data_IF_576799263651
#
_entry.id   IF_576799263651
#
_cell.length_a   1.000
_cell.length_b   1.000
_cell.length_c   1.000
_cell.angle_alpha   90.00
_cell.angle_beta   90.00
_cell.angle_gamma   90.00
#
_symmetry.space_group_name_H-M   'P 1'
#
loop_
_entity.id
_entity.type
_entity.pdbx_description
1 polymer ?
#
# COMPACT_ATOMS: atom_id res chain seq x y z
N UNK A 1 21.63 -7.07 -0.59
CA UNK A 1 19.99 -7.01 -0.52
C UNK A 1 19.77 -5.69 -1.43
N UNK A 2 20.35 -6.19 -2.64
CA UNK A 2 19.99 -4.71 -3.80
C UNK A 2 18.49 -4.89 -3.88
N UNK A 3 17.83 -4.20 -3.32
CA UNK A 3 16.29 -3.89 -3.52
C UNK A 3 16.27 -2.94 -5.32
N UNK A 4 16.17 -3.93 -5.74
CA UNK A 4 16.28 -3.65 -7.50
C UNK A 4 14.90 -2.12 -7.82
N UNK A 5 15.82 -0.72 -7.76
CA UNK A 5 15.40 0.39 -7.90
C UNK A 5 16.01 0.38 -9.48
N UNK A 6 15.51 -0.45 -10.57
CA UNK A 6 15.32 -0.33 -11.49
C UNK A 6 14.22 -0.84 -12.33
N UNK A 7 13.45 0.08 -13.38
CA UNK A 7 12.54 -0.20 -13.55
C UNK A 7 11.09 0.56 -13.37
N UNK A 8 10.82 1.99 -13.66
CA UNK A 8 9.66 2.70 -14.00
C UNK A 8 10.38 3.18 -14.97
N UNK A 9 10.59 2.95 -16.33
CA UNK A 9 10.69 3.92 -17.10
C UNK A 9 9.89 4.31 -17.76
N UNK A 10 9.42 5.31 -17.31
CA UNK A 10 8.37 6.34 -18.35
C UNK A 10 7.08 5.38 -18.62
N UNK A 11 6.30 4.57 -17.62
CA UNK A 11 4.97 3.91 -17.90
C UNK A 11 4.29 4.62 -17.28
N UNK A 12 3.18 4.87 -17.22
CA UNK A 12 2.08 5.71 -16.96
C UNK A 12 1.36 4.87 -15.74
N UNK A 13 1.90 5.39 -14.33
CA UNK A 13 1.45 4.28 -13.27
C UNK A 13 -0.13 4.53 -12.85
N UNK A 14 -0.39 5.79 -13.32
CA UNK A 14 -1.56 5.99 -13.75
C UNK A 14 -2.95 5.26 -14.17
N UNK A 15 -2.08 4.28 -15.15
CA UNK A 15 -2.89 3.27 -16.03
C UNK A 15 -2.92 1.81 -15.39
N UNK A 16 -2.29 1.70 -14.11
CA UNK A 16 -2.42 0.64 -13.27
C UNK A 16 -3.26 0.35 -12.41
N UNK A 17 -3.53 -1.07 -11.64
CA UNK A 17 -4.70 -1.32 -11.31
C UNK A 17 -4.07 -1.83 -9.79
N UNK A 18 -3.72 -1.30 -8.79
CA UNK A 18 -3.61 -1.70 -7.76
C UNK A 18 -4.64 -2.77 -6.99
N UNK A 19 -3.97 -3.76 -6.66
CA UNK A 19 -5.03 -5.01 -5.67
C UNK A 19 -4.32 -5.22 -4.66
N UNK A 20 -5.36 -5.01 -3.17
CA UNK A 20 -4.56 -5.05 -1.92
C UNK A 20 -4.30 -6.78 -1.99
N UNK A 21 -2.84 -6.90 -1.23
CA UNK A 21 -2.41 -8.36 -0.56
C UNK A 21 -3.09 -8.62 0.43
N UNK A 22 -3.40 -10.04 0.70
CA UNK A 22 -4.32 -10.98 1.66
C UNK A 22 -3.49 -10.70 3.02
N UNK A 23 -3.90 -9.46 3.41
CA UNK A 23 -3.27 -9.04 5.08
C UNK A 23 -4.69 -8.79 5.84
N UNK A 24 -4.43 -9.08 7.58
CA UNK A 24 -5.49 -9.07 8.37
C UNK A 24 -5.32 -7.22 8.03
N UNK A 25 -7.12 -7.23 8.29
CA UNK A 25 -7.43 -5.49 8.48
C UNK A 25 -8.35 -5.35 9.22
N UNK A 26 -8.03 -4.61 10.69
CA UNK A 26 -8.96 -4.28 11.66
C UNK A 26 -9.43 -2.97 11.44
N UNK A 27 -10.66 -2.79 12.40
CA UNK A 27 -11.59 -1.49 11.65
C UNK A 27 -11.77 -0.54 12.90
N UNK A 28 -11.02 0.44 13.25
CA UNK A 28 -10.80 1.28 14.71
C UNK A 28 -11.65 2.52 14.07
N UNK A 29 -13.08 3.14 14.44
CA UNK A 29 -13.51 4.41 14.40
C UNK A 29 -13.84 4.76 12.69
N UNK A 30 -13.63 3.89 11.87
CA UNK A 30 -14.28 4.12 10.63
C UNK A 30 -12.82 3.46 9.76
N UNK A 31 -11.59 3.89 10.23
CA UNK A 31 -10.49 3.84 9.61
C UNK A 31 -10.10 2.42 9.72
N UNK A 32 -8.96 2.06 8.76
CA UNK A 32 -8.57 0.64 8.60
C UNK A 32 -7.02 0.59 9.27
N UNK A 33 -7.18 -0.32 10.14
CA UNK A 33 -5.66 -0.62 10.48
C UNK A 33 -5.12 -2.38 9.80
N UNK A 34 -3.98 -2.02 9.19
CA UNK A 34 -2.95 -2.45 8.39
C UNK A 34 -2.70 -4.42 9.31
N UNK A 35 -2.51 -5.10 9.73
CA UNK A 35 -1.65 -5.94 10.48
C UNK A 35 -1.04 -7.15 9.83
N UNK A 36 0.04 -6.69 9.46
CA UNK A 36 1.11 -7.59 9.17
C UNK A 36 2.31 -8.01 9.71
N UNK A 37 2.85 -9.72 8.94
CA UNK A 37 4.01 -9.59 9.91
C UNK A 37 5.27 -8.89 9.82
N UNK A 38 6.12 -8.17 10.72
CA UNK A 38 7.51 -7.95 10.83
C UNK A 38 8.67 -8.44 10.09
N UNK A 39 8.74 -8.23 8.93
CA UNK A 39 10.11 -8.66 7.98
C UNK A 39 11.22 -9.00 8.59
N UNK A 40 11.27 -9.54 9.92
CA UNK A 40 12.49 -9.96 10.74
C UNK A 40 13.71 -10.79 9.97
N UNK A 41 14.54 -9.78 9.57
CA UNK A 41 15.99 -10.31 9.18
C UNK A 41 16.65 -11.64 9.95
N UNK A 42 17.22 -12.52 9.75
CA UNK A 42 17.74 -13.63 10.43
C UNK A 42 18.07 -13.47 11.99
N UNK A 43 18.85 -11.87 12.01
CA UNK A 43 19.76 -11.37 13.28
C UNK A 43 18.21 -10.80 13.94
N UNK A 44 17.21 -10.48 13.62
CA UNK A 44 16.58 -9.71 14.41
C UNK A 44 15.60 -10.73 14.62
N UNK A 45 15.27 -12.14 14.26
CA UNK A 45 14.31 -13.01 15.03
C UNK A 45 15.57 -13.67 15.95
N UNK A 46 16.72 -13.30 15.78
CA UNK A 46 17.38 -14.22 17.00
C UNK A 46 17.22 -13.12 18.41
N UNK A 47 17.43 -11.78 18.34
CA UNK A 47 17.32 -10.99 18.59
C UNK A 47 16.25 -10.88 20.00
N UNK A 48 14.74 -10.77 18.76
CA UNK A 48 13.52 -11.55 19.23
C UNK A 48 12.94 -12.21 20.22
N UNK A 49 13.82 -13.68 20.01
CA UNK A 49 13.74 -14.82 20.94
C UNK A 49 14.42 -14.37 22.37
N UNK A 50 15.12 -13.52 22.64
CA UNK A 50 15.60 -12.62 23.73
C UNK A 50 15.10 -11.94 24.49
N UNK A 51 14.37 -10.68 23.58
CA UNK A 51 13.87 -9.19 24.21
C UNK A 51 12.23 -9.39 24.38
N UNK A 52 11.69 -10.50 23.46
CA UNK A 52 10.26 -10.54 23.65
C UNK A 52 9.52 -8.99 22.68
N UNK A 53 9.17 -8.91 22.00
CA UNK A 53 8.47 -8.06 21.44
C UNK A 53 7.16 -8.60 20.28
N UNK A 54 5.83 -7.66 20.06
CA UNK A 54 5.38 -8.46 18.69
C UNK A 54 5.63 -8.02 17.77
N UNK A 55 5.32 -9.66 17.31
CA UNK A 55 5.79 -10.11 15.51
C UNK A 55 4.87 -9.40 14.60
N UNK A 56 3.99 -8.49 14.71
CA UNK A 56 2.86 -8.07 14.08
C UNK A 56 2.84 -6.45 14.10
N UNK A 57 3.05 -6.22 12.72
CA UNK A 57 3.17 -4.48 12.49
C UNK A 57 1.92 -4.09 12.12
N UNK A 58 1.35 -3.17 12.73
CA UNK A 58 -0.41 -2.57 12.91
C UNK A 58 -0.06 -1.26 12.46
N UNK A 59 -0.65 -0.86 11.50
CA UNK A 59 -0.29 0.29 10.78
C UNK A 59 -1.87 0.73 10.58
N UNK A 60 -2.08 1.67 11.15
CA UNK A 60 -3.34 2.71 11.12
C UNK A 60 -3.41 3.62 10.17
N UNK A 61 -4.41 3.55 8.47
CA UNK A 61 -4.54 4.85 8.15
C UNK A 61 -5.74 5.63 8.57
N UNK A 62 -5.06 6.93 7.59
CA UNK A 62 -6.00 8.15 7.61
C UNK A 62 -7.33 7.61 7.32
N UNK A 63 -8.15 9.20 7.26
CA UNK A 63 -9.52 8.77 6.81
C UNK A 63 -9.11 8.77 4.90
N UNK A 64 -8.60 9.36 4.42
CA UNK A 64 -7.92 9.41 3.13
C UNK A 64 -7.17 7.96 2.68
N UNK A 65 -6.47 7.42 3.30
CA UNK A 65 -5.41 6.32 3.03
C UNK A 65 -6.26 5.22 3.37
N UNK A 66 -7.55 5.16 4.35
CA UNK A 66 -8.53 4.28 4.50
C UNK A 66 -9.60 3.86 2.90
N UNK A 67 -9.61 5.34 2.61
CA UNK A 67 -10.60 5.48 1.32
C UNK A 67 -9.62 4.84 0.37
N UNK A 68 -8.34 5.52 -0.15
CA UNK A 68 -7.36 4.71 -1.45
C UNK A 68 -7.48 2.94 -1.48
N UNK A 69 -7.27 2.59 0.09
CA UNK A 69 -6.86 0.94 0.09
C UNK A 69 -7.82 0.02 -0.09
N UNK A 70 -9.09 0.82 0.28
CA UNK A 70 -10.88 0.63 -0.10
C UNK A 70 -10.74 -0.11 -1.50
N UNK A 71 -10.42 1.18 -2.50
CA UNK A 71 -9.95 1.30 -3.99
C UNK A 71 -9.53 0.50 -4.68
N UNK A 72 -8.36 -0.37 -3.86
CA UNK A 72 -7.37 -0.99 -4.21
C UNK A 72 -7.70 -2.33 -4.60
N UNK A 73 -8.47 -2.59 -5.39
CA UNK A 73 -9.11 -3.84 -5.55
C UNK A 73 -9.26 -4.33 -6.70
N UNK A 74 -8.20 -3.63 -7.85
CA UNK A 74 -7.92 -4.28 -8.99
C UNK A 74 -8.68 -4.11 -10.31
N UNK A 75 -9.82 -3.05 -9.63
CA UNK A 75 -10.50 -2.81 -11.19
C UNK A 75 -10.48 -1.43 -11.49
N UNK A 76 -10.46 -0.22 -10.17
CA UNK A 76 -9.88 1.12 -9.75
C UNK A 76 -8.64 1.10 -10.57
N UNK A 77 -8.19 1.32 -11.72
CA UNK A 77 -6.91 2.70 -11.82
C UNK A 77 -6.40 3.36 -11.01
N UNK A 78 -4.96 3.96 -10.92
CA UNK A 78 -4.52 4.62 -10.04
C UNK A 78 -4.84 6.39 -10.24
N UNK A 79 -5.80 6.08 -11.48
CA UNK A 79 -6.08 7.69 -12.41
C UNK A 79 -7.25 7.88 -11.48
N UNK A 80 -8.36 6.47 -11.78
CA UNK A 80 -9.62 6.59 -10.76
C UNK A 80 -9.73 6.90 -9.72
N UNK A 81 -8.92 6.24 -8.81
CA UNK A 81 -8.72 6.87 -7.44
C UNK A 81 -8.29 7.92 -7.63
N UNK A 82 -7.09 8.55 -7.78
CA UNK A 82 -7.41 10.24 -7.62
C UNK A 82 -7.79 10.89 -7.95
N UNK A 83 -8.68 10.53 -8.49
CA UNK A 83 -10.17 11.65 -9.04
C UNK A 83 -11.48 11.12 -8.05
N UNK A 84 -11.33 10.03 -7.36
CA UNK A 84 -12.35 9.74 -6.32
C UNK A 84 -12.14 9.88 -5.54
N UNK A 85 -11.05 10.03 -5.08
CA UNK A 85 -10.17 11.10 -3.94
C UNK A 85 -10.40 12.08 -3.85
N UNK A 86 -10.15 13.13 -5.25
CA UNK A 86 -10.41 14.35 -5.32
C UNK A 86 -11.54 14.56 -5.10
N UNK A 87 -12.89 14.28 -5.65
CA UNK A 87 -14.44 14.30 -5.29
C UNK A 87 -14.74 14.13 -4.10
N UNK A 88 -13.56 13.40 -2.99
CA UNK A 88 -14.87 12.81 -1.98
C UNK A 88 -14.28 13.73 -1.17
N UNK A 89 -12.65 14.56 -0.96
CA UNK A 89 -12.26 14.78 0.11
C UNK A 89 -12.14 16.27 -0.09
N UNK A 90 -11.99 16.75 -1.59
CA UNK A 90 -12.47 18.33 -1.77
C UNK A 90 -11.47 19.60 -1.23
N UNK A 91 -10.66 19.25 -0.25
CA UNK A 91 -10.10 20.52 0.34
C UNK A 91 -8.85 19.82 0.78
N UNK A 92 -7.77 21.22 0.76
CA UNK A 92 -6.49 20.40 1.52
C UNK A 92 -5.59 19.37 1.43
N UNK A 93 -5.15 19.19 0.02
CA UNK A 93 -4.23 18.18 -0.65
C UNK A 93 -3.16 18.24 -1.69
N UNK A 94 -2.29 19.04 -0.82
CA UNK A 94 -1.18 18.58 -2.38
C UNK A 94 -1.11 18.28 -3.41
N UNK A 95 -0.67 18.10 -4.38
CA UNK A 95 -1.48 17.61 -5.76
C UNK A 95 -1.52 15.74 -5.89
N UNK A 96 -3.16 16.16 -6.03
CA UNK A 96 -3.59 14.62 -5.16
C UNK A 96 -2.97 13.31 -5.95
N UNK A 97 -2.87 13.41 -7.63
CA UNK A 97 -1.91 12.60 -8.29
C UNK A 97 -0.86 12.21 -7.77
N UNK A 98 -0.03 12.99 -7.03
CA UNK A 98 1.14 12.42 -6.18
C UNK A 98 1.28 12.11 -5.23
N UNK A 99 0.23 12.97 -4.55
CA UNK A 99 0.12 12.03 -3.24
C UNK A 99 -0.31 10.37 -2.92
N UNK A 100 -1.44 10.68 -3.79
CA UNK A 100 -2.20 9.33 -4.46
C UNK A 100 -1.08 7.86 -4.62
N UNK A 101 -0.21 8.63 -5.65
CA UNK A 101 0.90 7.77 -6.20
C UNK A 101 1.67 6.88 -5.14
N UNK A 102 2.23 8.17 -4.44
CA UNK A 102 3.26 8.17 -3.42
C UNK A 102 2.94 6.80 -2.37
N UNK A 103 1.71 7.00 -1.86
CA UNK A 103 0.95 6.26 -0.73
C UNK A 103 0.40 4.72 -1.58
N UNK A 104 -0.04 4.59 -2.90
CA UNK A 104 -0.09 3.16 -3.16
C UNK A 104 1.21 2.89 -3.84
N UNK A 105 2.55 3.39 -3.86
CA UNK A 105 3.70 3.20 -3.67
C UNK A 105 4.44 2.30 -2.58
N UNK A 106 3.88 3.47 -1.49
CA UNK A 106 4.84 3.24 -0.28
C UNK A 106 3.91 1.30 0.00
N UNK A 107 2.79 1.38 0.36
CA UNK A 107 1.95 -0.04 0.08
C UNK A 107 2.46 -1.04 -0.33
N UNK A 108 2.72 -0.62 -1.49
CA UNK A 108 3.17 -1.88 -2.46
C UNK A 108 4.74 -2.23 -2.18
N UNK A 109 5.67 -0.90 -1.93
CA UNK A 109 6.97 -1.95 -1.16
C UNK A 109 7.00 -2.37 0.18
N UNK A 110 6.02 -2.34 0.60
CA UNK A 110 5.06 -3.26 1.96
C UNK A 110 4.80 -4.18 1.47
N UNK A 111 4.66 -4.45 0.32
CA UNK A 111 4.04 -5.77 0.04
C UNK A 111 2.84 -6.25 0.41
N UNK A 112 1.86 -4.68 0.83
CA UNK A 112 0.38 -4.61 1.10
C UNK A 112 -0.40 -4.59 -0.23
N UNK A 113 0.41 -4.06 -1.60
CA UNK A 113 -0.72 -3.66 -2.90
C UNK A 113 0.47 -4.03 -3.50
N UNK A 114 -0.37 -4.78 -4.42
CA UNK A 114 0.50 -5.54 -5.64
C UNK A 114 -0.43 -4.92 -6.94
N UNK A 115 0.14 -4.68 -8.14
CA UNK A 115 -0.50 -4.01 -9.81
C UNK A 115 -0.96 -4.86 -10.35
N UNK A 116 -2.40 -5.25 -10.92
CA UNK A 116 -2.32 -6.52 -11.88
C UNK A 116 -1.44 -6.45 -13.13
N UNK A 117 -1.11 -5.47 -13.76
CA UNK A 117 -0.09 -5.55 -14.42
C UNK A 117 1.06 -6.71 -14.29
N UNK A 118 1.25 -5.95 -13.55
CA UNK A 118 2.77 -7.01 -12.77
C UNK A 118 2.23 -8.47 -12.92
N UNK A 119 1.03 -8.70 -12.53
CA UNK A 119 1.13 -10.17 -12.46
C UNK A 119 0.49 -11.15 -13.59
N UNK A 120 0.19 -10.51 -14.45
CA UNK A 120 0.08 -10.61 -16.16
C UNK A 120 1.16 -10.77 -16.92
N UNK A 121 2.87 -10.51 -16.22
CA UNK A 121 3.70 -10.42 -16.96
C UNK A 121 4.05 -12.35 -16.34
N UNK A 122 3.98 -12.53 -15.18
CA UNK A 122 4.75 -13.95 -14.89
C UNK A 122 4.09 -14.74 -15.13
N UNK A 123 2.73 -14.42 -16.12
CA UNK A 123 1.72 -15.77 -16.29
C UNK A 123 1.85 -16.01 -17.78
#
# INVERSE_FOLDING_TARGET
>A
MHICMKMFGKANILSYHPIRARVRVEWKDGRAVLVYPKNLTRFERWLHKIIGGPLEIRRPLDDVGTYIWRLCDGKHSVEDICNKVWERFKEDVEPVKPRVTRFILILRNLNLVFFAEEIKKDA
#
